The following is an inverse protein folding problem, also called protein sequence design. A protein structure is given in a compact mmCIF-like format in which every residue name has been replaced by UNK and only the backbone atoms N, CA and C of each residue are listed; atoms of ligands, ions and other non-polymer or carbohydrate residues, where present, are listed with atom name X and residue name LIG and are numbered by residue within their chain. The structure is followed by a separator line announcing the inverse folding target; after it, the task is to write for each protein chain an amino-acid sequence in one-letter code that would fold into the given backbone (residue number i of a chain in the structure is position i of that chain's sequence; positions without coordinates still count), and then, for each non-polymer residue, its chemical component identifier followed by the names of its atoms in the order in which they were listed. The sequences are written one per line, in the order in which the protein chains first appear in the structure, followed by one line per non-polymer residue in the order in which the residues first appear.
data_IF_308588578593
#
_entry.id   IF_308588578593
#
_cell.length_a   1.000
_cell.length_b   1.000
_cell.length_c   1.000
_cell.angle_alpha   90.00
_cell.angle_beta   90.00
_cell.angle_gamma   90.00
#
_symmetry.space_group_name_H-M   'P 1'
#
loop_
_entity.id
_entity.type
_entity.pdbx_description
1 polymer ?
#
# COMPACT_ATOMS: atom_id res chain seq x y z
N UNK A 1 -16.25 1.80 6.92
CA UNK A 1 -15.41 2.10 5.17
C UNK A 1 -13.82 2.27 5.56
N UNK A 2 -13.23 1.29 4.93
CA UNK A 2 -11.92 1.58 5.25
C UNK A 2 -11.25 2.32 4.03
N UNK A 3 -10.17 3.10 4.64
CA UNK A 3 -9.45 4.16 4.10
C UNK A 3 -8.35 3.24 3.13
N UNK A 4 -8.31 3.57 1.41
CA UNK A 4 -7.18 3.31 0.99
C UNK A 4 -5.85 3.70 1.33
N UNK A 5 -4.85 2.42 0.87
CA UNK A 5 -3.54 3.32 1.23
C UNK A 5 -3.55 4.30 -0.10
N UNK A 6 -2.57 5.31 -0.05
CA UNK A 6 -2.67 6.55 -1.10
C UNK A 6 -1.22 6.62 -0.89
N UNK A 7 -0.93 7.70 -2.40
CA UNK A 7 -0.32 8.54 -2.81
C UNK A 7 -0.44 9.57 -3.26
N UNK A 8 0.32 10.82 -2.68
CA UNK A 8 0.18 11.73 -3.26
C UNK A 8 0.26 12.34 -4.82
N UNK A 9 -1.14 13.00 -5.75
CA UNK A 9 -0.30 12.65 -6.97
C UNK A 9 0.06 13.90 -7.31
N UNK A 10 1.29 14.46 -8.18
CA UNK A 10 2.16 15.23 -8.55
C UNK A 10 1.51 16.57 -9.56
N UNK A 11 0.72 15.54 -10.57
CA UNK A 11 0.16 15.56 -12.41
C UNK A 11 -0.83 15.94 -11.80
N UNK A 12 -1.86 15.61 -10.51
CA UNK A 12 -3.17 16.32 -10.86
C UNK A 12 -3.41 17.59 -10.93
N UNK A 13 -3.55 18.62 -12.00
CA UNK A 13 -3.44 19.73 -12.12
C UNK A 13 -4.92 20.15 -12.63
N UNK A 14 -5.70 20.78 -12.32
CA UNK A 14 -6.73 21.24 -12.34
C UNK A 14 -7.45 22.25 -11.32
N UNK A 15 -7.65 23.30 -11.22
CA UNK A 15 -8.22 24.25 -10.46
C UNK A 15 -9.68 23.89 -9.66
N UNK A 16 -9.42 23.12 -9.06
CA UNK A 16 -11.16 22.91 -8.22
C UNK A 16 -11.08 24.73 -7.55
N UNK A 17 -11.44 25.27 -7.87
CA UNK A 17 -11.85 26.94 -7.53
C UNK A 17 -12.84 26.84 -5.67
N UNK A 18 -11.98 27.15 -4.80
CA UNK A 18 -12.73 27.94 -3.82
C UNK A 18 -13.54 27.32 -3.44
N UNK A 19 -14.36 26.20 -3.37
CA UNK A 19 -15.24 25.12 -2.21
C UNK A 19 -14.44 24.08 -1.95
N UNK A 20 -13.52 23.33 -1.94
CA UNK A 20 -13.54 22.31 -1.84
C UNK A 20 -13.78 21.99 -0.46
N UNK A 21 -14.26 20.82 -0.36
CA UNK A 21 -14.91 20.22 1.04
C UNK A 21 -13.83 20.36 2.12
N UNK A 22 -14.11 20.52 3.35
CA UNK A 22 -12.87 20.58 4.18
C UNK A 22 -13.59 19.35 4.98
N UNK A 23 -12.23 18.39 5.71
CA UNK A 23 -12.70 17.05 6.23
C UNK A 23 -13.35 17.66 7.55
N UNK A 24 -14.12 16.74 7.42
CA UNK A 24 -15.20 16.86 8.38
C UNK A 24 -14.72 17.40 9.75
N UNK A 25 -13.82 16.29 10.28
CA UNK A 25 -13.62 16.16 11.64
C UNK A 25 -12.14 16.86 12.11
N UNK A 26 -11.37 17.34 10.88
CA UNK A 26 -9.88 17.97 11.09
C UNK A 26 -10.03 19.13 10.57
N UNK A 27 -10.98 19.96 9.85
CA UNK A 27 -11.83 21.07 9.45
C UNK A 27 -10.61 21.48 8.81
N UNK A 28 -9.47 21.07 7.98
CA UNK A 28 -8.76 21.01 7.08
C UNK A 28 -8.65 20.78 5.51
N UNK A 29 -8.09 21.81 5.04
CA UNK A 29 -8.21 21.61 3.37
C UNK A 29 -7.78 20.20 2.95
N UNK A 30 -8.18 19.44 2.07
CA UNK A 30 -7.72 18.19 1.70
C UNK A 30 -6.61 17.92 0.61
N UNK A 31 -5.99 16.87 0.92
CA UNK A 31 -4.78 16.87 -0.17
C UNK A 31 -5.23 15.99 -1.62
N UNK A 32 -5.24 16.11 -2.49
CA UNK A 32 -5.41 15.37 -3.44
C UNK A 32 -4.46 13.92 -3.44
N UNK A 33 -5.45 12.68 -3.92
CA UNK A 33 -4.47 11.65 -3.47
C UNK A 33 -5.29 10.47 -4.83
N UNK A 34 -4.56 9.51 -4.67
CA UNK A 34 -4.70 8.24 -5.35
C UNK A 34 -4.65 7.21 -4.75
N UNK A 35 -5.59 5.86 -4.36
CA UNK A 35 -5.94 5.35 -4.19
C UNK A 35 -4.51 4.04 -4.53
N UNK A 36 -4.11 3.52 -4.28
CA UNK A 36 -2.71 2.60 -4.47
C UNK A 36 -2.87 1.49 -4.28
N UNK A 37 -4.13 1.01 -3.39
CA UNK A 37 -4.27 -0.79 -3.63
C UNK A 37 -5.64 -1.27 -3.93
N UNK A 38 -5.50 -3.02 -4.26
CA UNK A 38 -6.48 -3.20 -3.92
C UNK A 38 -7.80 -2.93 -5.71
N UNK A 39 -8.96 -2.89 -5.41
CA UNK A 39 -10.03 -2.51 -6.60
C UNK A 39 -10.10 -1.35 -6.80
N UNK A 40 -9.38 -0.40 -5.93
CA UNK A 40 -9.55 1.33 -5.90
C UNK A 40 -8.08 1.35 -6.53
N UNK A 41 -7.39 0.97 -6.78
CA UNK A 41 -5.34 1.09 -7.47
C UNK A 41 -6.16 2.38 -8.97
N UNK A 42 -5.53 3.26 -8.38
CA UNK A 42 -5.48 3.98 -9.47
C UNK A 42 -6.22 5.63 -9.47
N UNK A 43 -7.11 5.04 -8.65
CA UNK A 43 -8.79 5.99 -8.25
C UNK A 43 -7.90 7.45 -7.63
N UNK A 44 -8.80 8.17 -7.61
CA UNK A 44 -8.73 9.62 -7.19
C UNK A 44 -9.49 10.13 -6.15
N UNK A 45 -9.16 10.72 -5.06
CA UNK A 45 -9.79 11.22 -4.33
C UNK A 45 -9.21 12.32 -3.36
N UNK A 46 -9.79 12.93 -2.64
CA UNK A 46 -9.67 14.38 -1.59
C UNK A 46 -9.67 13.57 -0.24
N UNK A 47 -8.27 13.73 -0.23
CA UNK A 47 -7.89 12.85 1.47
C UNK A 47 -7.23 13.83 3.08
N UNK A 48 -7.87 13.50 3.87
CA UNK A 48 -7.54 14.23 4.94
C UNK A 48 -5.93 14.10 4.72
N UNK A 49 -5.45 15.62 5.06
CA UNK A 49 -3.83 15.87 4.95
C UNK A 49 -3.22 15.82 6.61
N UNK A 50 -3.79 15.20 7.47
CA UNK A 50 -3.63 14.76 8.55
C UNK A 50 -3.03 13.13 8.74
N UNK A 51 -1.50 13.06 9.06
CA UNK A 51 -1.25 11.65 8.63
C UNK A 51 -1.95 10.57 10.06
N UNK A 52 -1.61 9.58 9.65
CA UNK A 52 -3.07 8.19 10.21
C UNK A 52 -2.22 7.70 11.66
N UNK A 53 -0.87 8.17 11.61
CA UNK A 53 -0.10 7.70 12.95
C UNK A 53 -0.60 9.29 13.77
N UNK A 54 -0.94 10.17 13.45
CA UNK A 54 -1.30 11.28 14.44
C UNK A 54 -2.65 11.64 15.08
N UNK A 55 -3.95 10.30 14.03
CA UNK A 55 -5.11 10.71 15.28
C UNK A 55 -5.74 9.65 14.50
N UNK A 56 -7.50 9.86 14.53
CA UNK A 56 -8.12 8.78 13.61
C UNK A 56 -8.05 8.72 12.28
N UNK A 57 -7.73 7.92 11.39
CA UNK A 57 -8.52 7.67 10.46
C UNK A 57 -9.61 8.75 9.52
N UNK A 58 -9.25 9.31 9.24
CA UNK A 58 -10.47 10.59 8.16
C UNK A 58 -11.26 10.32 7.32
N UNK A 59 -10.04 9.41 6.37
CA UNK A 59 -10.17 8.98 5.40
C UNK A 59 -10.59 9.47 3.79
N UNK A 60 -11.20 9.06 3.03
CA UNK A 60 -11.63 9.92 1.74
C UNK A 60 -13.07 10.99 2.26
N UNK A 61 -12.29 12.50 1.39
CA UNK A 61 -13.01 13.65 1.98
C UNK A 61 -14.31 13.54 0.88
N UNK A 62 -13.89 12.81 -0.51
CA UNK A 62 -14.70 13.16 -1.90
C UNK A 62 -13.68 12.28 -2.60
N UNK A 63 -14.43 11.63 -4.02
CA UNK A 63 -13.99 10.40 -4.61
C UNK A 63 -14.04 11.93 -5.82
N UNK A 64 -13.35 11.53 -6.60
CA UNK A 64 -12.99 12.83 -8.11
C UNK A 64 -13.39 11.78 -8.80
N UNK A 65 -13.21 10.84 -8.70
CA UNK A 65 -13.60 9.94 -10.05
C UNK A 65 -14.70 8.71 -9.72
N UNK A 66 -15.87 8.53 -11.09
CA UNK A 66 -16.37 7.52 -10.71
C UNK A 66 -16.16 6.17 -10.78
N UNK A 67 -16.84 5.26 -9.52
CA UNK A 67 -16.76 4.06 -9.34
C UNK A 67 -16.08 3.31 -10.82
N UNK A 68 -14.84 2.46 -10.47
CA UNK A 68 -14.40 1.52 -11.37
C UNK A 68 -15.43 1.02 -12.00
N UNK A 69 -15.40 0.47 -13.38
CA UNK A 69 -16.35 -0.66 -13.50
C UNK A 69 -16.15 -2.21 -12.82
N UNK A 70 -17.75 -2.47 -12.69
CA UNK A 70 -16.70 -3.57 -12.34
C UNK A 70 -16.04 -4.79 -12.30
N UNK A 71 -16.10 -4.80 -13.98
CA UNK A 71 -14.57 -5.98 -14.24
C UNK A 71 -13.51 -5.41 -14.07
N UNK A 72 -13.04 -4.07 -13.98
CA UNK A 72 -11.99 -3.45 -13.44
C UNK A 72 -12.01 -3.38 -12.25
N UNK A 73 -12.51 -3.52 -11.51
CA UNK A 73 -12.68 -3.49 -9.98
C UNK A 73 -11.90 -4.93 -9.70
N UNK A 74 -12.58 -6.44 -10.20
CA UNK A 74 -12.59 -7.58 -10.28
C UNK A 74 -10.89 -7.72 -10.76
N UNK A 75 -10.32 -7.10 -11.94
CA UNK A 75 -9.01 -6.96 -12.55
C UNK A 75 -8.15 -6.90 -11.57
N UNK A 76 -8.03 -5.60 -11.22
CA UNK A 76 -7.13 -5.01 -9.96
C UNK A 76 -7.57 -5.70 -8.81
N UNK A 77 -8.42 -6.47 -8.33
CA UNK A 77 -8.17 -7.11 -7.24
C UNK A 77 -7.69 -8.28 -7.66
N UNK A 78 -7.66 -8.76 -8.74
CA UNK A 78 -6.77 -9.99 -8.92
C UNK A 78 -5.58 -10.00 -9.26
N UNK A 79 -4.93 -9.12 -9.96
CA UNK A 79 -3.36 -8.38 -9.70
C UNK A 79 -2.98 -8.71 -8.17
N UNK A 80 -3.62 -7.43 -7.38
CA UNK A 80 -3.12 -8.04 -6.06
C UNK A 80 -3.38 -8.91 -5.31
N UNK A 81 -4.32 -9.89 -5.52
CA UNK A 81 -4.50 -11.40 -4.84
C UNK A 81 -2.42 -11.95 -5.41
N UNK A 82 -2.34 -11.83 -6.71
CA UNK A 82 -1.40 -12.52 -6.93
C UNK A 82 0.32 -11.85 -6.94
N UNK A 83 -0.05 -10.92 -6.78
CA UNK A 83 1.41 -9.88 -6.33
C UNK A 83 1.34 -10.11 -4.60
N UNK A 84 0.51 -10.49 -3.70
CA UNK A 84 0.53 -10.73 -2.47
C UNK A 84 0.70 -12.18 -2.27
N UNK A 85 -0.06 -13.22 -3.29
CA UNK A 85 0.42 -14.05 -3.10
C UNK A 85 2.18 -15.03 -3.71
N UNK A 86 2.50 -14.01 -4.75
CA UNK A 86 3.77 -14.27 -5.02
C UNK A 86 4.96 -13.59 -4.01
N UNK A 87 4.53 -12.62 -3.35
CA UNK A 87 5.44 -12.05 -2.15
C UNK A 87 5.62 -12.46 -1.22
N UNK A 88 4.27 -13.38 -0.84
CA UNK A 88 4.63 -14.98 0.20
C UNK A 88 5.47 -15.67 0.09
N UNK A 89 5.33 -15.99 -0.80
CA UNK A 89 5.78 -17.64 -1.69
C UNK A 89 7.23 -16.74 -1.82
N UNK A 90 8.12 -15.76 -2.35
CA UNK A 90 9.15 -15.36 -1.85
C UNK A 90 10.00 -15.01 -0.54
N UNK A 91 8.84 -14.39 0.32
CA UNK A 91 9.43 -14.41 1.77
C UNK A 91 9.75 -15.97 2.47
N UNK A 92 9.13 -16.83 1.89
CA UNK A 92 8.78 -18.33 2.38
C UNK A 92 10.49 -18.64 1.84
N UNK A 93 10.58 -18.85 0.51
CA UNK A 93 11.92 -19.42 0.03
C UNK A 93 12.78 -18.64 0.60
N UNK A 94 12.89 -17.29 0.67
CA UNK A 94 14.56 -16.45 1.18
C UNK A 94 14.62 -16.96 2.54
N UNK A 95 13.72 -17.21 3.72
CA UNK A 95 13.57 -17.82 4.59
C UNK A 95 14.00 -19.17 5.28
N UNK A 96 13.38 -20.19 4.05
CA UNK A 96 13.83 -21.55 3.76
C UNK A 96 15.56 -21.55 3.50
N UNK A 97 15.72 -20.74 2.49
CA UNK A 97 17.37 -20.55 2.04
C UNK A 97 18.06 -20.14 2.99
N UNK A 98 17.87 -18.63 4.02
CA UNK A 98 18.47 -18.87 4.64
C UNK A 98 19.17 -19.62 6.31
N UNK A 99 17.57 -20.40 6.12
CA UNK A 99 18.23 -21.53 7.20
C UNK A 99 18.73 -22.42 7.43
N UNK A 100 19.04 -22.96 5.58
CA UNK A 100 19.52 -24.05 5.15
C UNK A 100 21.33 -23.68 4.94
N UNK A 101 21.65 -22.50 4.37
CA UNK A 101 22.50 -21.47 5.01
C UNK A 101 23.17 -21.36 6.25
N UNK A 102 22.16 -21.35 6.87
CA UNK A 102 22.87 -21.36 8.70
C UNK A 102 23.01 -22.49 9.15
N UNK A 103 22.91 -23.63 8.61
CA UNK A 103 23.24 -25.08 8.82
C UNK A 103 24.32 -25.37 8.40
N UNK A 104 24.74 -25.00 6.98
CA UNK A 104 26.01 -25.26 6.61
C UNK A 104 26.80 -24.53 7.05
N UNK A 105 27.26 -23.14 7.34
CA UNK A 105 28.06 -22.59 7.75
C UNK A 105 28.46 -22.95 9.29
N UNK A 106 27.20 -23.45 9.94
CA UNK A 106 27.75 -24.16 11.41
C UNK A 106 28.30 -25.47 11.30
N UNK A 107 27.98 -25.89 10.01
CA UNK A 107 28.72 -27.32 9.87
C UNK A 107 30.51 -27.07 9.25
N UNK A 108 30.43 -25.98 8.47
CA UNK A 108 31.75 -25.57 8.30
C UNK A 108 32.56 -25.49 9.36
N UNK A 109 31.63 -24.32 10.16
CA UNK A 109 32.87 -24.12 11.42
C UNK A 109 33.16 -25.16 12.18
N UNK A 110 31.84 -25.95 12.61
CA UNK A 110 32.31 -27.20 13.41
C UNK A 110 33.36 -28.29 12.38
N UNK A 111 33.55 -28.57 11.15
CA UNK A 111 34.65 -29.22 10.61
C UNK A 111 35.95 -28.22 11.13
N UNK A 112 36.21 -27.00 10.47
CA UNK A 112 36.96 -26.02 11.00
C UNK A 112 37.49 -26.56 11.98
N UNK A 113 36.98 -25.86 12.91
CA UNK A 113 37.50 -26.48 14.78
C UNK A 113 37.74 -27.77 15.24
N UNK A 114 37.60 -29.00 14.40
CA UNK A 114 37.64 -30.44 14.65
C UNK A 114 39.11 -30.82 13.76
N UNK A 115 39.08 -30.23 12.53
CA UNK A 115 40.49 -30.78 11.86
C UNK A 115 41.41 -29.52 10.99
N UNK A 116 41.77 -28.36 12.04
CA UNK A 116 42.80 -27.60 11.84
C UNK A 116 43.66 -27.91 12.72
#
# INVERSE_FOLDING_TARGET
QETPDSVVEPSFRGSYTESEPTCMMHHQRPKKMVAFEGALTGRRFLGCPVSQDEGVNCGVVEWVDGPWPEILQRCLGRIWDMYHEQNLSRVKDKQAHEKEVGKLKKGIEFLSNNYS
#
